data_IF_051859121711
#
_entry.id   IF_051859121711
#
_cell.length_a   1.000
_cell.length_b   1.000
_cell.length_c   1.000
_cell.angle_alpha   90.00
_cell.angle_beta   90.00
_cell.angle_gamma   90.00
#
_symmetry.space_group_name_H-M   'P 1'
#
loop_
_entity.id
_entity.type
_entity.pdbx_description
1 polymer ?
#
# COMPACT_ATOMS: atom_id res chain seq x y z
N UNK A 1 38.57 28.11 -46.16
CA UNK A 1 39.50 27.98 -45.43
C UNK A 1 39.19 27.34 -44.46
N UNK A 2 38.33 26.58 -43.54
CA UNK A 2 39.05 25.23 -42.90
C UNK A 2 38.77 25.63 -41.40
N UNK A 3 38.08 24.17 -40.67
CA UNK A 3 38.04 23.21 -40.22
C UNK A 3 38.58 23.14 -39.31
N UNK A 4 38.11 22.97 -37.96
CA UNK A 4 37.84 22.04 -36.87
C UNK A 4 37.13 22.21 -35.94
N UNK A 5 35.85 21.52 -35.54
CA UNK A 5 35.83 20.33 -34.99
C UNK A 5 36.25 19.90 -33.74
N UNK A 6 35.83 20.02 -32.96
CA UNK A 6 36.16 19.61 -31.43
C UNK A 6 35.43 18.28 -30.59
N UNK A 7 35.41 17.23 -30.72
CA UNK A 7 34.39 16.04 -30.31
C UNK A 7 34.29 16.31 -28.78
N UNK A 8 33.05 15.94 -28.73
CA UNK A 8 32.27 15.84 -27.24
C UNK A 8 32.67 14.52 -27.18
N UNK A 9 33.32 14.42 -25.87
CA UNK A 9 33.54 12.44 -25.92
C UNK A 9 33.12 12.63 -24.21
N UNK A 10 31.84 11.97 -23.98
CA UNK A 10 31.51 11.57 -23.02
C UNK A 10 32.58 11.14 -22.20
N UNK A 11 32.20 11.89 -21.22
CA UNK A 11 33.26 11.53 -18.99
C UNK A 11 31.93 10.32 -18.78
N UNK A 12 32.28 9.67 -19.16
CA UNK A 12 32.12 8.04 -18.30
C UNK A 12 32.61 8.45 -16.53
N UNK A 13 31.66 8.99 -16.13
CA UNK A 13 32.46 9.06 -14.46
C UNK A 13 32.33 7.99 -13.98
N UNK A 14 33.37 6.97 -14.24
CA UNK A 14 34.11 6.16 -12.88
C UNK A 14 33.89 6.24 -11.91
N UNK A 15 32.80 6.11 -10.94
CA UNK A 15 32.99 6.19 -9.67
C UNK A 15 33.69 5.26 -8.37
N UNK A 16 35.30 5.74 -8.71
CA UNK A 16 35.76 5.29 -8.22
C UNK A 16 36.16 5.04 -6.36
N UNK A 17 35.35 3.83 -5.64
CA UNK A 17 35.30 3.82 -4.44
C UNK A 17 36.65 3.97 -4.40
N UNK A 18 37.01 4.30 -2.93
CA UNK A 18 37.72 4.53 -2.16
C UNK A 18 37.63 3.56 -0.86
N UNK A 19 38.65 2.05 -1.01
CA UNK A 19 38.14 1.33 0.27
C UNK A 19 38.38 1.67 1.53
N UNK A 20 38.40 2.88 1.97
CA UNK A 20 38.72 3.71 3.11
C UNK A 20 37.68 4.68 3.74
N UNK A 21 36.81 4.34 3.31
CA UNK A 21 35.35 5.01 3.50
C UNK A 21 35.11 5.87 4.72
N UNK A 22 36.40 7.35 3.95
CA UNK A 22 35.76 8.58 4.46
C UNK A 22 34.66 9.60 4.23
N UNK A 23 33.31 9.52 4.66
CA UNK A 23 32.14 10.19 4.86
C UNK A 23 33.02 11.12 5.32
N UNK A 24 32.38 12.55 4.71
CA UNK A 24 33.00 13.64 5.49
C UNK A 24 32.37 14.04 6.76
N UNK A 25 33.32 14.93 7.56
CA UNK A 25 32.50 15.44 8.65
C UNK A 25 30.83 15.63 9.23
N UNK A 26 30.05 14.60 9.45
CA UNK A 26 28.89 14.77 9.54
C UNK A 26 28.98 15.37 11.24
N UNK A 27 28.35 16.07 11.81
CA UNK A 27 27.79 16.13 12.92
C UNK A 27 27.94 15.05 14.08
N UNK A 28 28.59 15.58 15.53
CA UNK A 28 28.84 14.57 16.56
C UNK A 28 26.90 13.92 16.89
N UNK A 29 26.77 13.49 16.34
CA UNK A 29 25.59 12.97 17.18
C UNK A 29 25.31 12.81 18.86
N UNK A 30 25.30 13.00 19.56
CA UNK A 30 24.81 13.16 21.07
C UNK A 30 23.75 11.60 21.36
N UNK A 31 24.20 10.54 21.31
CA UNK A 31 23.89 9.10 21.85
C UNK A 31 23.41 9.13 23.15
N UNK A 32 24.52 10.43 23.95
CA UNK A 32 24.03 10.03 25.44
C UNK A 32 22.36 10.31 26.20
N UNK A 33 21.68 11.15 25.46
CA UNK A 33 20.47 11.01 26.10
C UNK A 33 19.30 9.98 25.40
N UNK A 34 19.95 8.63 24.90
CA UNK A 34 19.35 7.87 24.78
C UNK A 34 19.47 6.79 26.03
N UNK A 35 20.43 6.94 26.45
CA UNK A 35 20.24 5.60 27.37
C UNK A 35 20.05 5.78 28.86
N UNK A 36 19.24 6.68 28.90
CA UNK A 36 18.49 7.10 30.49
C UNK A 36 17.08 6.46 30.43
N UNK A 37 16.31 5.67 28.98
CA UNK A 37 15.27 4.85 29.02
C UNK A 37 14.94 3.48 28.72
N UNK A 38 16.39 2.68 28.33
CA UNK A 38 16.62 1.49 28.10
C UNK A 38 16.47 0.79 29.61
N UNK A 39 15.66 0.03 29.82
CA UNK A 39 15.33 -1.24 30.82
C UNK A 39 16.79 -1.52 31.34
N UNK A 40 16.85 -1.69 32.41
CA UNK A 40 17.92 -1.58 33.58
C UNK A 40 18.87 -2.97 33.62
N UNK A 41 18.21 -4.26 32.52
CA UNK A 41 19.96 -5.19 32.43
C UNK A 41 20.43 -4.95 31.90
N UNK A 42 20.58 -4.24 30.83
CA UNK A 42 21.78 -3.05 30.63
C UNK A 42 23.37 -2.73 31.38
N UNK A 43 22.87 -2.01 33.03
CA UNK A 43 23.04 -1.72 34.16
C UNK A 43 24.49 -3.01 34.94
N UNK A 44 23.93 -4.28 34.42
CA UNK A 44 24.67 -5.22 35.00
C UNK A 44 25.76 -5.63 34.27
N UNK A 45 26.02 -5.31 33.14
CA UNK A 45 27.11 -5.74 32.42
C UNK A 45 28.34 -5.58 32.34
N UNK A 46 29.76 -5.59 32.40
CA UNK A 46 30.65 -5.00 32.98
C UNK A 46 30.52 -4.04 31.83
N UNK A 47 31.60 -2.59 32.36
CA UNK A 47 31.69 -1.78 31.51
C UNK A 47 32.18 -1.65 30.31
N UNK A 48 33.30 -2.89 30.07
CA UNK A 48 34.47 -2.87 28.75
C UNK A 48 33.18 -3.45 27.92
N UNK A 49 31.77 -4.11 28.05
CA UNK A 49 31.08 -4.81 26.95
C UNK A 49 30.22 -3.72 27.03
N UNK A 50 29.33 -3.15 28.18
CA UNK A 50 29.10 -1.74 27.38
C UNK A 50 29.18 -0.77 26.53
N UNK A 51 30.57 -0.48 26.82
CA UNK A 51 31.25 0.58 25.59
C UNK A 51 31.23 -0.38 24.43
N UNK A 52 31.72 -1.34 23.93
CA UNK A 52 31.24 -2.05 23.30
C UNK A 52 30.22 -1.96 22.16
N UNK A 53 29.44 -2.65 23.03
CA UNK A 53 27.83 -2.22 22.62
C UNK A 53 27.53 -0.71 21.97
N UNK A 54 28.05 0.05 22.55
CA UNK A 54 27.96 1.69 22.26
C UNK A 54 28.62 1.77 21.11
N UNK A 55 29.63 1.35 20.97
CA UNK A 55 30.15 1.23 19.36
C UNK A 55 29.63 0.57 18.48
N UNK A 56 29.04 -0.39 18.93
CA UNK A 56 28.06 -1.02 17.74
C UNK A 56 27.15 -0.41 17.31
N UNK A 57 25.78 0.49 18.31
CA UNK A 57 25.14 1.25 17.91
C UNK A 57 25.19 2.09 17.19
N UNK A 58 26.55 2.98 17.42
CA UNK A 58 26.87 3.89 16.67
C UNK A 58 27.28 3.09 14.96
N UNK A 59 27.65 2.32 14.72
CA UNK A 59 27.79 1.53 13.65
C UNK A 59 26.57 1.81 12.74
N UNK A 60 25.65 0.67 13.72
CA UNK A 60 24.40 0.76 13.24
C UNK A 60 23.78 1.65 12.47
N UNK A 61 23.53 3.18 13.56
CA UNK A 61 23.42 4.49 13.08
C UNK A 61 23.97 5.36 11.99
N UNK A 62 25.37 4.83 11.74
CA UNK A 62 25.90 5.14 10.43
C UNK A 62 25.26 4.30 9.47
N UNK A 63 24.67 2.45 9.76
CA UNK A 63 23.92 1.70 8.34
C UNK A 63 23.10 2.52 8.06
N UNK A 64 21.75 3.36 8.72
CA UNK A 64 20.65 3.99 8.79
C UNK A 64 20.88 5.17 7.94
N UNK A 65 22.11 5.44 7.89
CA UNK A 65 21.90 7.00 7.12
C UNK A 65 22.43 6.99 5.74
N UNK A 66 22.89 5.58 5.73
CA UNK A 66 23.25 4.38 4.10
C UNK A 66 21.87 4.22 3.41
N UNK A 67 20.60 3.88 4.57
CA UNK A 67 20.01 2.99 4.22
C UNK A 67 19.07 4.41 3.84
N UNK A 68 18.93 5.51 4.24
CA UNK A 68 18.37 6.61 3.75
C UNK A 68 18.76 7.24 2.75
N UNK A 69 20.14 7.20 1.85
CA UNK A 69 20.46 7.63 1.12
C UNK A 69 20.03 6.43 -0.61
N UNK A 70 20.18 5.50 0.04
CA UNK A 70 19.63 4.18 -0.64
C UNK A 70 17.98 4.34 -1.10
N UNK A 71 17.24 4.38 -0.29
CA UNK A 71 15.84 5.12 -0.67
C UNK A 71 15.78 6.65 -1.15
N UNK A 72 16.88 7.63 -1.19
CA UNK A 72 16.43 8.66 -1.87
C UNK A 72 16.94 8.51 -2.86
N UNK A 73 18.01 7.50 -3.64
CA UNK A 73 17.84 7.13 -4.97
C UNK A 73 17.10 6.40 -5.53
N UNK A 74 16.55 5.75 -4.68
CA UNK A 74 14.98 4.93 -5.39
C UNK A 74 13.65 5.92 -5.60
N UNK A 75 13.80 6.88 -5.12
CA UNK A 75 12.82 7.96 -4.93
C UNK A 75 12.88 8.56 -6.58
N UNK A 76 14.22 8.50 -6.93
CA UNK A 76 14.33 9.52 -8.19
C UNK A 76 14.28 8.59 -8.91
N UNK A 77 14.72 7.39 -8.82
CA UNK A 77 14.51 6.25 -10.03
C UNK A 77 13.30 6.34 -10.44
N UNK A 78 12.72 5.90 -9.46
CA UNK A 78 10.82 5.46 -9.03
C UNK A 78 9.89 7.29 -10.50
N UNK A 79 10.65 7.95 -9.85
CA UNK A 79 9.95 9.32 -10.80
C UNK A 79 10.24 9.08 -12.36
N UNK A 80 11.97 8.72 -12.61
CA UNK A 80 12.45 8.58 -14.04
C UNK A 80 11.11 7.49 -14.24
N UNK A 81 11.23 6.06 -13.98
CA UNK A 81 10.67 5.12 -14.80
C UNK A 81 8.61 5.60 -14.40
N UNK A 82 8.27 6.38 -13.32
CA UNK A 82 6.53 6.73 -13.70
C UNK A 82 6.70 7.44 -14.91
N UNK A 83 7.81 8.31 -15.46
CA UNK A 83 7.49 8.95 -16.41
C UNK A 83 7.64 8.31 -18.45
N UNK A 84 8.38 7.37 -17.79
CA UNK A 84 8.15 6.15 -19.16
C UNK A 84 7.47 5.48 -19.11
N UNK A 85 6.44 4.97 -18.16
CA UNK A 85 5.09 4.14 -17.71
C UNK A 85 3.63 4.87 -17.90
N UNK A 86 4.04 6.92 -17.90
CA UNK A 86 2.85 7.76 -18.20
C UNK A 86 2.42 7.03 -19.65
N UNK A 87 2.82 7.34 -20.62
CA UNK A 87 2.51 7.16 -22.13
C UNK A 87 1.58 5.56 -22.33
N UNK A 88 2.14 4.44 -22.19
CA UNK A 88 1.66 3.27 -21.36
C UNK A 88 -0.26 3.49 -20.83
N UNK A 89 0.09 4.25 -19.95
CA UNK A 89 -0.94 4.17 -19.15
C UNK A 89 -2.15 5.06 -20.06
N UNK A 90 -1.20 5.86 -20.46
CA UNK A 90 -2.31 7.01 -21.59
C UNK A 90 -2.63 6.18 -22.33
N UNK A 91 -2.47 5.13 -23.05
CA UNK A 91 -2.52 4.71 -24.05
C UNK A 91 -3.51 3.59 -24.01
N UNK A 92 -3.64 2.51 -22.28
CA UNK A 92 -4.54 2.10 -21.83
C UNK A 92 -5.57 2.94 -21.95
N UNK A 93 -5.92 3.91 -21.23
CA UNK A 93 -7.09 4.93 -21.10
C UNK A 93 -7.86 5.46 -22.23
N UNK A 94 -7.31 5.18 -23.65
CA UNK A 94 -7.82 5.42 -24.78
C UNK A 94 -8.37 4.24 -25.12
N UNK A 95 -8.17 2.98 -24.85
CA UNK A 95 -8.63 1.67 -25.36
C UNK A 95 -9.93 1.78 -24.85
N UNK A 96 -9.82 1.47 -23.05
CA UNK A 96 -10.91 1.27 -22.08
C UNK A 96 -11.80 2.47 -22.02
N UNK A 97 -11.52 3.63 -22.66
CA UNK A 97 -12.49 4.67 -23.05
C UNK A 97 -12.66 4.85 -24.34
N UNK A 98 -12.56 3.88 -24.75
CA UNK A 98 -13.12 3.46 -26.72
C UNK A 98 -13.41 4.93 -27.77
N UNK A 99 -11.75 5.87 -27.22
CA UNK A 99 -11.24 6.68 -27.66
C UNK A 99 -9.96 6.06 -29.20
N UNK A 100 -9.48 4.63 -28.79
CA UNK A 100 -8.59 4.28 -30.16
C UNK A 100 -9.29 3.17 -29.82
N UNK A 101 -9.27 2.37 -30.88
CA UNK A 101 -9.16 1.12 -30.96
C UNK A 101 -8.33 0.36 -31.13
N UNK A 102 -7.36 -0.50 -30.77
CA UNK A 102 -6.62 -1.24 -31.04
C UNK A 102 -6.33 -1.95 -32.50
N UNK A 103 -5.28 -2.09 -33.27
CA UNK A 103 -4.64 -2.75 -34.05
C UNK A 103 -4.83 -3.80 -34.01
N UNK A 104 -4.58 -4.85 -35.15
CA UNK A 104 -4.62 -6.33 -35.01
C UNK A 104 -3.06 -7.16 -34.28
N UNK A 105 -2.33 -6.27 -34.85
CA UNK A 105 -0.85 -6.59 -34.28
C UNK A 105 -0.77 -6.39 -32.67
N UNK A 106 -1.73 -5.23 -32.30
CA UNK A 106 -1.56 -5.00 -30.97
C UNK A 106 -2.07 -5.58 -30.63
N UNK A 107 -3.04 -6.55 -30.76
CA UNK A 107 -3.70 -7.56 -30.11
C UNK A 107 -3.48 -9.09 -29.92
N UNK A 108 -2.19 -9.08 -30.64
CA UNK A 108 -1.40 -10.12 -31.16
C UNK A 108 -0.59 -11.03 -29.85
N UNK A 109 -1.39 -10.80 -28.64
CA UNK A 109 -0.42 -11.11 -27.21
C UNK A 109 -0.30 -12.56 -27.34
N UNK A 110 0.81 -13.57 -26.73
CA UNK A 110 1.53 -15.07 -27.09
C UNK A 110 0.16 -15.86 -26.02
N UNK A 111 -0.12 -15.33 -25.17
CA UNK A 111 -0.96 -16.06 -23.53
C UNK A 111 -2.42 -16.46 -24.08
N UNK A 112 -2.98 -16.47 -25.59
CA UNK A 112 -3.84 -17.75 -25.29
C UNK A 112 -3.24 -19.30 -24.98
N UNK A 113 -3.50 -19.21 -23.87
CA UNK A 113 -2.90 -20.83 -23.76
C UNK A 113 -4.10 -21.15 -23.48
N UNK A 114 -4.07 -22.35 -23.98
CA UNK A 114 -5.71 -22.88 -23.57
C UNK A 114 -6.65 -23.10 -22.66
N UNK A 115 -5.97 -22.73 -21.08
CA UNK A 115 -6.48 -22.67 -20.24
C UNK A 115 -7.34 -21.33 -19.66
N UNK A 116 -6.81 -20.15 -20.25
CA UNK A 116 -6.72 -19.25 -19.92
C UNK A 116 -8.34 -18.67 -20.93
N UNK A 117 -7.99 -18.94 -22.11
CA UNK A 117 -9.58 -18.76 -23.25
C UNK A 117 -10.15 -19.93 -22.57
N UNK A 118 -10.23 -21.01 -21.87
CA UNK A 118 -11.18 -22.13 -21.44
C UNK A 118 -11.81 -21.44 -19.98
N UNK A 119 -11.35 -20.94 -19.51
CA UNK A 119 -11.76 -20.36 -18.32
C UNK A 119 -12.36 -18.74 -18.62
N UNK A 120 -11.87 -17.92 -19.42
CA UNK A 120 -12.97 -17.02 -19.93
C UNK A 120 -14.36 -17.38 -20.66
N UNK A 121 -14.30 -19.05 -21.70
CA UNK A 121 -15.27 -19.13 -22.28
C UNK A 121 -16.14 -19.80 -21.12
N UNK A 122 -16.14 -20.54 -19.99
CA UNK A 122 -16.28 -21.03 -19.24
C UNK A 122 -17.86 -19.69 -18.47
N UNK A 123 -16.63 -18.55 -18.31
CA UNK A 123 -17.57 -17.66 -17.51
C UNK A 123 -18.56 -17.15 -18.65
N UNK A 124 -17.92 -17.10 -19.83
CA UNK A 124 -19.39 -16.55 -21.16
C UNK A 124 -19.88 -17.84 -21.56
N UNK A 125 -20.00 -19.25 -21.05
CA UNK A 125 -21.02 -20.00 -21.33
C UNK A 125 -21.68 -19.65 -19.85
N UNK A 126 -21.50 -19.59 -18.98
CA UNK A 126 -22.15 -19.18 -17.54
C UNK A 126 -23.31 -17.76 -18.20
N UNK A 127 -23.24 -17.39 -18.89
CA UNK A 127 -23.92 -15.81 -19.15
C UNK A 127 -23.95 -16.20 -20.68
N UNK A 128 -25.06 -17.37 -21.06
CA UNK A 128 -25.61 -17.62 -22.15
C UNK A 128 -26.81 -16.45 -22.25
N UNK A 129 -26.08 -15.11 -23.30
CA UNK A 129 -27.07 -14.31 -23.72
C UNK A 129 -26.26 -13.68 -24.78
N UNK A 130 -26.38 -13.78 -26.12
CA UNK A 130 -25.74 -13.11 -27.39
C UNK A 130 -24.12 -12.87 -27.47
N UNK A 131 -24.17 -14.33 -27.89
CA UNK A 131 -22.90 -14.85 -29.15
C UNK A 131 -23.73 -14.35 -30.60
N UNK A 132 -23.19 -12.83 -31.19
CA UNK A 132 -23.72 -12.81 -32.59
C UNK A 132 -24.65 -11.25 -32.42
N UNK A 133 -24.03 -10.46 -33.48
CA UNK A 133 -23.89 -9.08 -33.73
C UNK A 133 -24.65 -8.35 -33.37
N UNK A 134 -24.29 -7.75 -31.63
CA UNK A 134 -24.64 -6.33 -31.14
C UNK A 134 -23.10 -5.72 -30.93
N UNK A 135 -21.98 -6.03 -31.11
CA UNK A 135 -21.06 -4.98 -31.29
C UNK A 135 -20.85 -3.51 -31.95
N UNK A 136 -21.87 -3.08 -32.65
CA UNK A 136 -22.52 -1.95 -33.15
C UNK A 136 -23.09 -0.78 -31.98
N UNK A 137 -21.94 -0.41 -30.74
CA UNK A 137 -22.33 0.67 -29.97
C UNK A 137 -21.57 0.66 -28.79
N UNK A 138 -21.07 -0.24 -28.46
CA UNK A 138 -20.41 -0.99 -27.43
C UNK A 138 -18.95 0.03 -27.10
N UNK A 139 -18.60 1.18 -26.88
CA UNK A 139 -17.31 2.35 -26.87
C UNK A 139 -16.00 1.46 -25.53
N UNK A 140 -15.07 1.36 -25.90
CA UNK A 140 -14.31 0.33 -25.32
C UNK A 140 -14.56 -0.77 -24.19
N UNK A 141 -13.83 -0.37 -22.97
CA UNK A 141 -14.27 -1.31 -22.20
C UNK A 141 -15.00 -1.05 -20.94
N UNK A 142 -16.49 -0.95 -20.65
CA UNK A 142 -17.42 -0.48 -20.15
C UNK A 142 -17.21 -0.69 -18.59
N UNK A 143 -17.39 -0.04 -17.25
CA UNK A 143 -16.92 -0.43 -16.29
C UNK A 143 -15.60 -1.32 -15.67
N UNK A 144 -14.79 -1.14 -16.89
CA UNK A 144 -13.48 -1.75 -16.48
C UNK A 144 -12.66 -1.62 -14.91
N UNK A 145 -13.14 -0.23 -14.47
CA UNK A 145 -12.30 -0.34 -13.35
C UNK A 145 -13.08 -0.83 -11.95
N UNK A 146 -14.33 -0.50 -12.34
CA UNK A 146 -15.40 -1.20 -11.19
C UNK A 146 -15.34 -2.46 -11.22
N UNK A 147 -15.20 -3.32 -12.43
CA UNK A 147 -15.03 -4.80 -12.38
C UNK A 147 -13.37 -5.06 -11.64
N UNK A 148 -12.67 -4.47 -11.82
CA UNK A 148 -10.70 -4.67 -11.42
C UNK A 148 -10.86 -4.38 -10.05
N UNK A 149 -11.38 -3.65 -9.77
CA UNK A 149 -11.50 -3.53 -8.30
C UNK A 149 -12.83 -4.45 -7.36
N UNK A 150 -13.33 -4.81 -7.93
CA UNK A 150 -14.41 -6.21 -7.79
C UNK A 150 -13.70 -7.40 -7.46
N UNK A 151 -12.99 -7.98 -8.39
CA UNK A 151 -11.74 -8.66 -8.56
C UNK A 151 -10.64 -8.83 -7.35
N UNK A 152 -10.74 -7.76 -6.61
CA UNK A 152 -9.50 -7.66 -5.50
C UNK A 152 -10.40 -7.21 -4.16
N UNK A 153 -9.93 -8.25 -3.16
CA UNK A 153 -10.53 -8.80 -2.09
C UNK A 153 -10.70 -7.44 -1.11
N UNK A 154 -9.54 -6.96 -0.95
CA UNK A 154 -9.41 -5.63 0.08
C UNK A 154 -10.37 -4.83 -0.64
N UNK A 155 -10.29 -3.99 -1.77
CA UNK A 155 -11.49 -3.54 -2.68
C UNK A 155 -12.17 -3.48 -2.55
N UNK A 156 -12.63 -4.66 -3.07
CA UNK A 156 -14.19 -5.45 -2.90
C UNK A 156 -14.94 -5.33 -1.71
N UNK A 157 -14.09 -5.51 -0.72
CA UNK A 157 -14.80 -5.09 0.74
C UNK A 157 -14.97 -3.72 1.36
N UNK A 158 -14.52 -2.81 0.47
CA UNK A 158 -14.54 -0.87 0.49
C UNK A 158 -15.67 -0.94 -0.39
N UNK A 159 -16.09 -1.61 -1.14
CA UNK A 159 -17.40 -1.76 -2.33
C UNK A 159 -18.65 -1.74 -1.85
N UNK A 160 -19.62 -1.03 -1.54
CA UNK A 160 -21.21 -1.30 -1.16
C UNK A 160 -22.09 -1.30 -2.70
N UNK A 161 -23.26 -2.34 -2.18
CA UNK A 161 -23.99 -2.40 -3.63
C UNK A 161 -24.56 -0.57 -4.35
N UNK A 162 -24.26 0.22 -3.12
CA UNK A 162 -24.85 1.35 -3.67
C UNK A 162 -24.43 2.05 -3.95
N UNK A 163 -22.80 2.04 -3.61
CA UNK A 163 -21.44 2.52 -4.36
C UNK A 163 -21.21 2.56 -6.19
N UNK A 164 -22.12 1.02 -6.67
CA UNK A 164 -21.55 0.90 -8.15
C UNK A 164 -21.66 1.79 -8.94
N UNK A 165 -23.54 2.52 -8.65
CA UNK A 165 -23.72 3.22 -9.90
C UNK A 165 -22.73 4.51 -10.25
N UNK A 166 -22.29 4.86 -8.97
CA UNK A 166 -21.25 5.94 -9.28
C UNK A 166 -19.91 5.49 -9.74
N UNK A 167 -19.51 4.61 -9.11
CA UNK A 167 -18.22 3.90 -9.94
C UNK A 167 -18.36 2.95 -11.27
N UNK A 168 -19.33 3.20 -11.85
CA UNK A 168 -19.71 2.71 -13.05
C UNK A 168 -19.48 3.81 -14.01
N UNK A 169 -19.02 4.89 -13.44
CA UNK A 169 -18.72 6.23 -14.02
C UNK A 169 -17.08 6.73 -13.81
N UNK A 170 -16.52 5.67 -13.54
CA UNK A 170 -14.81 5.42 -13.08
C UNK A 170 -14.19 5.67 -14.40
N UNK A 171 -13.48 6.12 -15.21
CA UNK A 171 -12.62 6.22 -16.47
C UNK A 171 -11.30 5.87 -16.07
N UNK A 172 -10.76 6.30 -15.37
CA UNK A 172 -9.28 5.92 -14.98
C UNK A 172 -9.12 6.38 -13.29
N UNK A 173 -7.71 6.09 -13.03
CA UNK A 173 -6.89 5.74 -11.64
C UNK A 173 -5.59 5.54 -11.99
N UNK A 174 -4.96 6.87 -11.86
CA UNK A 174 -3.62 7.37 -12.07
C UNK A 174 -3.13 7.90 -10.90
N UNK A 175 -1.97 7.40 -10.63
CA UNK A 175 -0.80 8.03 -9.71
C UNK A 175 0.27 9.11 -10.25
N UNK A 176 0.22 10.13 -8.85
CA UNK A 176 1.13 11.27 -8.77
C UNK A 176 2.05 11.13 -8.04
N UNK A 177 3.32 10.84 -8.92
CA UNK A 177 4.44 11.03 -7.61
C UNK A 177 5.09 12.53 -7.38
N UNK A 178 5.19 13.11 -5.81
CA UNK A 178 4.66 14.40 -5.43
C UNK A 178 6.30 14.78 -4.20
N UNK A 179 6.90 15.18 -5.22
CA UNK A 179 8.55 15.66 -4.79
C UNK A 179 8.72 16.23 -3.35
N UNK A 180 7.60 17.37 -3.17
CA UNK A 180 7.95 18.25 -2.06
C UNK A 180 6.04 18.93 -1.87
N UNK A 181 6.46 18.72 -0.36
CA UNK A 181 6.97 17.47 0.55
C UNK A 181 6.51 15.99 -0.15
N UNK A 182 7.60 14.91 0.10
CA UNK A 182 7.74 13.80 -0.46
C UNK A 182 6.26 12.97 -0.35
N UNK A 183 5.74 12.51 -1.16
CA UNK A 183 4.39 11.33 -1.29
C UNK A 183 3.83 11.28 -2.35
N UNK A 184 2.95 10.94 -2.73
CA UNK A 184 1.87 10.66 -4.21
C UNK A 184 0.50 11.03 -4.08
N UNK A 185 -0.32 11.21 -4.69
CA UNK A 185 -1.83 11.11 -5.12
C UNK A 185 -2.67 10.13 -5.90
N UNK A 186 -3.09 9.47 -5.49
CA UNK A 186 -4.27 8.75 -6.57
C UNK A 186 -5.26 9.30 -6.64
N UNK A 187 -5.42 9.56 -8.11
CA UNK A 187 -6.44 10.55 -8.57
C UNK A 187 -7.47 9.27 -9.71
N UNK A 188 -8.78 9.48 -8.74
CA UNK A 188 -9.98 9.03 -9.44
C UNK A 188 -10.35 9.47 -10.75
N UNK A 189 -11.08 9.30 -11.49
CA UNK A 189 -11.18 10.48 -12.95
C UNK A 189 -12.66 9.87 -13.36
N UNK A 190 -13.76 10.72 -12.85
CA UNK A 190 -14.81 10.16 -13.04
C UNK A 190 -15.40 11.12 -14.78
N UNK A 191 -16.07 9.69 -15.36
CA UNK A 191 -16.86 11.05 -16.48
C UNK A 191 -18.24 11.98 -15.84
N UNK A 192 -18.63 12.73 -16.35
CA UNK A 192 -20.03 13.37 -16.30
C UNK A 192 -20.74 12.44 -15.95
N UNK A 193 -21.57 12.78 -14.75
CA UNK A 193 -22.25 11.41 -13.95
C UNK A 193 -23.25 12.53 -13.17
N UNK A 194 -24.45 11.95 -12.60
CA UNK A 194 -25.73 12.28 -12.48
C UNK A 194 -25.28 12.11 -10.53
N UNK A 195 -24.27 12.03 -9.92
CA UNK A 195 -24.59 11.40 -9.11
C UNK A 195 -23.24 12.33 -7.91
N UNK A 196 -22.14 12.97 -8.04
CA UNK A 196 -20.98 14.09 -8.34
C UNK A 196 -20.93 14.99 -9.14
N UNK A 197 -20.22 16.00 -8.90
CA UNK A 197 -19.55 17.10 -9.41
C UNK A 197 -18.14 17.08 -10.20
N UNK A 198 -17.54 16.61 -9.30
CA UNK A 198 -16.13 16.32 -9.39
C UNK A 198 -15.65 15.37 -10.27
N UNK A 199 -14.90 15.99 -11.64
CA UNK A 199 -14.08 15.36 -12.49
C UNK A 199 -13.21 14.16 -11.61
N UNK A 200 -12.70 14.51 -10.81
CA UNK A 200 -11.75 14.03 -10.30
C UNK A 200 -11.49 13.94 -8.57
N UNK A 201 -11.40 12.65 -8.18
CA UNK A 201 -11.10 12.69 -6.63
C UNK A 201 -10.10 11.83 -6.05
N UNK A 202 -9.53 12.71 -5.41
CA UNK A 202 -8.04 13.09 -4.91
C UNK A 202 -8.22 12.24 -3.34
N UNK A 203 -7.00 11.31 -3.73
CA UNK A 203 -5.99 10.80 -2.15
C UNK A 203 -4.92 11.24 -2.48
N UNK A 204 -4.41 11.63 -1.14
CA UNK A 204 -3.20 12.60 -1.21
C UNK A 204 -2.27 11.52 0.04
N UNK A 205 -1.34 10.96 0.14
CA UNK A 205 -0.32 10.63 0.96
C UNK A 205 1.35 11.37 0.90
N UNK A 206 1.55 11.70 2.50
CA UNK A 206 2.72 12.60 2.81
C UNK A 206 3.67 11.18 3.17
N UNK A 207 4.67 11.40 2.60
CA UNK A 207 5.95 10.10 3.15
C UNK A 207 6.92 11.07 3.37
N UNK A 208 7.69 10.54 4.35
CA UNK A 208 8.71 10.56 5.15
C UNK A 208 10.04 9.61 4.90
N UNK A 209 11.24 10.05 4.93
CA UNK A 209 12.53 9.22 5.03
C UNK A 209 13.77 9.94 5.14
N UNK A 210 13.26 11.00 6.93
CA UNK A 210 14.11 11.09 7.63
C UNK A 210 14.45 10.10 8.81
N UNK A 211 15.69 10.54 9.07
CA UNK A 211 15.96 9.45 10.23
C UNK A 211 15.75 10.40 11.44
N UNK A 212 15.50 10.11 12.65
CA UNK A 212 15.16 10.87 13.82
C UNK A 212 16.49 11.05 14.59
N UNK A 213 16.93 12.36 14.68
CA UNK A 213 18.05 12.43 15.14
C UNK A 213 18.18 11.74 16.89
N UNK A 214 16.82 11.71 17.67
CA UNK A 214 16.62 11.50 19.00
C UNK A 214 16.55 9.78 19.34
N UNK A 215 16.06 9.10 17.85
CA UNK A 215 16.37 7.83 17.92
C UNK A 215 16.47 7.52 16.20
N UNK A 216 17.74 7.23 16.05
CA UNK A 216 18.51 6.91 14.83
C UNK A 216 18.29 5.80 13.96
N UNK A 217 18.03 4.58 15.35
CA UNK A 217 18.13 3.03 15.37
C UNK A 217 16.76 2.88 14.83
N UNK A 218 15.33 3.78 15.15
CA UNK A 218 13.93 3.54 14.71
C UNK A 218 13.94 3.28 13.01
N UNK A 219 14.87 4.26 12.52
CA UNK A 219 14.51 4.37 10.89
C UNK A 219 14.48 2.71 10.16
N UNK A 220 13.24 2.53 9.65
CA UNK A 220 12.82 1.16 8.34
C UNK A 220 12.90 1.63 7.60
N UNK A 221 13.02 2.77 6.88
CA UNK A 221 12.66 3.27 5.41
C UNK A 221 11.91 4.21 5.58
N UNK A 222 11.09 4.79 4.08
CA UNK A 222 10.07 5.71 3.38
C UNK A 222 8.63 4.93 4.31
N UNK A 223 8.18 6.26 5.20
CA UNK A 223 7.10 5.76 5.43
C UNK A 223 5.79 7.14 5.37
N UNK A 224 4.73 6.73 5.34
CA UNK A 224 3.51 7.46 5.05
C UNK A 224 3.11 8.00 6.41
N UNK A 225 3.48 8.98 6.82
CA UNK A 225 3.22 9.92 8.05
C UNK A 225 1.98 10.86 7.51
N UNK A 226 1.41 10.73 6.82
CA UNK A 226 -0.38 11.28 6.69
C UNK A 226 -0.83 10.76 5.41
N UNK A 227 -2.53 11.49 5.52
CA UNK A 227 -3.14 10.70 4.18
C UNK A 227 -4.15 12.14 4.26
N UNK A 228 -4.65 12.84 3.00
CA UNK A 228 -5.23 13.34 3.18
C UNK A 228 -6.21 13.35 1.64
N UNK A 229 -7.92 13.20 2.14
CA UNK A 229 -8.71 12.76 1.34
C UNK A 229 -9.23 14.16 0.43
N UNK A 230 -10.17 14.67 -0.25
CA UNK A 230 -11.46 15.26 -0.93
C UNK A 230 -12.80 15.30 -0.72
N UNK A 231 -12.94 16.83 -0.69
CA UNK A 231 -14.78 16.52 -0.60
C UNK A 231 -15.54 15.99 -2.12
N UNK A 232 -16.26 15.07 -1.74
CA UNK A 232 -17.30 14.49 -2.78
C UNK A 232 -18.11 15.38 -3.07
N UNK A 233 -18.36 16.35 -4.13
CA UNK A 233 -19.64 17.01 -4.29
C UNK A 233 -20.88 16.20 -4.31
N UNK A 234 -21.62 15.75 -3.76
CA UNK A 234 -22.82 15.08 -4.05
C UNK A 234 -24.00 16.17 -5.06
N UNK A 235 -24.36 15.32 -6.08
CA UNK A 235 -25.49 16.14 -6.53
C UNK A 235 -26.81 16.11 -5.49
N UNK A 236 -27.45 16.70 -5.70
CA UNK A 236 -28.91 16.94 -4.49
C UNK A 236 -29.88 15.45 -4.50
N UNK A 237 -29.69 15.19 -3.36
CA UNK A 237 -30.35 13.82 -3.20
C UNK A 237 -29.39 12.42 -3.75
N UNK A 238 -28.04 12.48 -3.95
CA UNK A 238 -27.15 11.70 -4.93
C UNK A 238 -26.68 11.15 -4.16
N UNK A 239 -26.23 11.09 -2.75
CA UNK A 239 -25.01 11.07 -1.80
C UNK A 239 -25.31 9.74 -1.07
N UNK A 240 -24.62 8.72 -1.67
CA UNK A 240 -24.77 7.58 -1.70
C UNK A 240 -23.89 7.14 0.07
N UNK A 241 -23.47 7.83 0.46
CA UNK A 241 -22.69 7.65 1.83
C UNK A 241 -23.80 8.00 2.98
N UNK A 242 -25.04 7.99 2.48
CA UNK A 242 -26.17 8.44 3.72
C UNK A 242 -27.46 7.71 3.08
N UNK A 243 -28.40 7.13 3.97
CA UNK A 243 -29.47 6.82 3.67
C UNK A 243 -30.72 7.84 4.39
N UNK A 244 -31.71 7.99 4.01
CA UNK A 244 -32.79 8.92 4.32
C UNK A 244 -33.75 7.61 4.66
N UNK A 245 -34.37 8.16 6.05
CA UNK A 245 -35.20 6.93 6.50
C UNK A 245 -36.83 8.48 7.32
N UNK A 246 -37.53 8.41 6.62
CA UNK A 246 -39.07 9.01 6.77
C UNK A 246 -39.82 8.67 8.32
N UNK A 247 -39.39 9.27 9.22
CA UNK A 247 -39.99 9.48 10.78
C UNK A 247 -41.51 10.16 10.82
N UNK A 248 -42.55 9.34 10.88
CA UNK A 248 -43.60 10.13 11.00
C UNK A 248 -44.12 10.69 12.71
N UNK A 249 -43.64 12.06 12.67
CA UNK A 249 -44.16 12.29 14.71
C UNK A 249 -45.19 12.87 14.72
N UNK A 250 -45.96 12.91 15.81
CA UNK A 250 -47.07 13.06 15.99
C UNK A 250 -46.78 14.35 17.13
N UNK A 251 -47.00 15.58 16.76
CA UNK A 251 -47.09 16.99 17.44
C UNK A 251 -48.16 17.14 18.99
N UNK A 252 -47.59 17.54 19.84
CA UNK A 252 -48.98 17.76 20.67
C UNK A 252 -50.06 17.74 20.73
N UNK A 253 -50.29 18.78 19.04
CA UNK A 253 -51.76 18.85 18.86
C UNK A 253 -52.18 17.99 17.71
N UNK A 254 -51.70 17.05 17.75
CA UNK A 254 -52.55 15.14 17.24
C UNK A 254 -51.82 15.90 15.73
N UNK A 255 -51.34 16.64 14.78
CA UNK A 255 -50.94 16.65 13.89
C UNK A 255 -49.64 15.85 13.16
N UNK A 256 -49.77 15.20 12.46
CA UNK A 256 -48.42 13.98 12.09
C UNK A 256 -47.82 14.91 11.02
N UNK A 257 -46.22 14.90 12.11
CA UNK A 257 -45.40 15.83 10.74
C UNK A 257 -44.45 14.37 10.58
N UNK A 258 -44.17 14.92 9.18
CA UNK A 258 -42.61 13.83 8.24
C UNK A 258 -41.64 14.52 8.91
N UNK A 259 -40.93 13.94 9.45
CA UNK A 259 -39.23 14.21 9.52
C UNK A 259 -38.60 13.17 8.98
N UNK A 260 -37.63 13.71 7.97
CA UNK A 260 -36.76 13.10 7.48
C UNK A 260 -35.27 13.07 7.89
N UNK A 261 -34.58 11.87 8.48
CA UNK A 261 -33.71 12.29 9.19
C UNK A 261 -32.49 11.23 8.50
N UNK A 262 -31.30 11.75 8.28
CA UNK A 262 -30.22 11.32 7.43
C UNK A 262 -29.26 10.42 8.66
N UNK A 263 -29.08 9.26 7.88
CA UNK A 263 -27.97 7.96 8.38
C UNK A 263 -26.47 7.86 7.82
N UNK A 264 -25.68 8.53 7.82
CA UNK A 264 -24.21 7.71 7.55
C UNK A 264 -24.09 6.26 6.71
N UNK A 265 -23.99 5.64 6.04
CA UNK A 265 -23.62 3.76 5.95
C UNK A 265 -22.30 4.15 5.11
N UNK A 266 -22.07 2.79 5.84
CA UNK A 266 -20.58 2.27 5.05
C UNK A 266 -21.00 2.71 3.41
N UNK A 267 -19.80 3.09 2.95
CA UNK A 267 -18.99 3.33 1.46
C UNK A 267 -17.97 3.37 1.11
N UNK A 268 -17.04 2.87 0.08
CA UNK A 268 -16.01 3.08 -1.08
C UNK A 268 -16.00 4.73 -0.89
N UNK A 269 -16.57 5.55 -0.55
CA UNK A 269 -16.30 6.95 -1.03
C UNK A 269 -16.36 7.45 0.51
N UNK A 270 -16.01 6.92 2.13
CA UNK A 270 -15.34 7.07 2.95
C UNK A 270 -13.69 7.41 2.41
N UNK A 271 -13.25 6.64 1.56
CA UNK A 271 -11.70 6.43 1.76
C UNK A 271 -11.33 7.90 1.54
N UNK A 272 -12.03 8.91 0.63
CA UNK A 272 -11.60 10.18 0.55
C UNK A 272 -11.73 11.16 1.81
N UNK A 273 -12.49 10.88 2.99
CA UNK A 273 -12.46 11.18 4.17
C UNK A 273 -11.80 10.32 5.07
N UNK A 274 -10.58 10.14 4.95
CA UNK A 274 -9.68 9.61 6.33
C UNK A 274 -9.68 10.26 7.71
N UNK A 275 -9.91 9.69 8.20
CA UNK A 275 -9.47 10.32 9.47
C UNK A 275 -8.43 11.78 9.95
N UNK A 276 -8.54 12.41 10.51
CA UNK A 276 -7.44 13.81 10.73
C UNK A 276 -6.10 13.12 11.81
N UNK A 277 -4.95 12.94 10.71
CA UNK A 277 -3.70 13.24 12.00
C UNK A 277 -3.39 14.67 12.34
N UNK A 278 -3.61 14.24 13.68
CA UNK A 278 -2.94 15.85 14.85
C UNK A 278 -2.05 16.17 14.36
N UNK A 279 -1.35 17.48 14.29
CA UNK A 279 0.18 18.09 13.82
C UNK A 279 0.79 18.12 15.35
N UNK A 280 0.12 17.54 16.61
CA UNK A 280 1.12 17.80 17.74
C UNK A 280 1.80 16.60 17.86
N UNK A 281 2.98 16.30 17.73
CA UNK A 281 3.20 14.60 18.04
C UNK A 281 3.41 14.59 19.71
N UNK A 282 3.09 15.11 20.78
CA UNK A 282 1.91 14.31 21.79
C UNK A 282 0.98 14.35 21.82
N UNK A 283 0.40 13.77 20.51
CA UNK A 283 -0.67 14.23 20.88
C UNK A 283 -1.26 12.39 20.91
N UNK A 284 -1.62 11.69 22.04
CA UNK A 284 -2.35 9.80 21.78
C UNK A 284 -3.16 9.60 21.01
N UNK A 285 -2.92 9.27 19.52
CA UNK A 285 -3.89 8.88 19.47
C UNK A 285 -5.34 7.85 19.77
N UNK A 286 -6.18 7.31 19.62
CA UNK A 286 -6.58 6.26 19.79
C UNK A 286 -6.57 5.36 18.96
N UNK A 287 -6.30 4.45 19.78
CA UNK A 287 -6.18 2.74 19.00
C UNK A 287 -6.55 2.60 17.79
N UNK A 288 -7.87 2.62 17.77
CA UNK A 288 -9.15 2.06 16.64
C UNK A 288 -8.99 3.42 15.47
N UNK A 289 -8.36 3.93 15.75
CA UNK A 289 -7.47 5.37 15.06
C UNK A 289 -6.84 5.25 14.33
N UNK A 290 -5.97 4.83 14.97
CA UNK A 290 -4.49 4.03 14.27
C UNK A 290 -4.79 2.84 13.75
N UNK A 291 -5.27 1.88 13.60
CA UNK A 291 -6.01 0.76 13.20
C UNK A 291 -6.19 0.79 11.78
N UNK A 292 -7.13 2.18 11.88
CA UNK A 292 -7.99 2.82 10.11
C UNK A 292 -6.92 3.02 9.37
N UNK A 293 -6.31 4.27 10.07
CA UNK A 293 -5.08 4.70 9.39
C UNK A 293 -3.67 3.52 8.94
N UNK A 294 -3.38 3.34 9.77
CA UNK A 294 -2.73 1.85 8.37
C UNK A 294 -3.26 1.10 7.49
N UNK A 295 -4.95 0.73 8.13
CA UNK A 295 -5.34 0.21 6.58
C UNK A 295 -5.20 1.06 5.74
N UNK A 296 -5.50 2.49 5.76
CA UNK A 296 -5.78 3.21 5.31
C UNK A 296 -4.42 3.34 3.86
N UNK A 297 -3.42 3.62 4.10
CA UNK A 297 -2.36 3.63 4.38
C UNK A 297 -1.67 2.22 3.02
N UNK A 298 -2.20 0.86 3.92
CA UNK A 298 -1.97 -0.02 3.05
C UNK A 298 -2.39 -0.28 1.91
N UNK A 299 -3.32 0.38 1.85
CA UNK A 299 -5.06 0.34 0.81
C UNK A 299 -4.16 1.25 -0.25
N UNK A 300 -3.64 2.82 0.14
CA UNK A 300 -3.05 3.36 -0.60
C UNK A 300 -1.86 2.96 -1.37
N UNK A 301 -1.12 1.98 -0.71
CA UNK A 301 0.26 1.60 -1.20
C UNK A 301 -0.28 0.50 -1.93
N UNK A 302 -0.69 -0.64 -1.52
CA UNK A 302 -1.51 -1.29 -2.49
C UNK A 302 -1.80 -0.84 -4.16
N UNK A 303 -2.80 0.25 -3.95
CA UNK A 303 -3.46 0.83 -5.32
C UNK A 303 -2.57 0.89 -6.12
N UNK A 304 -1.52 2.05 -5.59
CA UNK A 304 -0.27 2.54 -6.22
C UNK A 304 0.54 1.43 -6.62
N UNK A 305 1.03 0.80 -6.44
CA UNK A 305 2.32 -0.51 -6.40
C UNK A 305 1.69 -1.92 -6.87
N UNK A 306 0.51 -2.14 -6.89
CA UNK A 306 -0.18 -3.06 -7.14
C UNK A 306 -0.83 -3.19 -8.23
N UNK A 307 -2.25 -2.55 -7.64
CA UNK A 307 -3.57 -2.13 -8.73
C UNK A 307 -3.08 -1.78 -9.83
N UNK A 308 -3.02 -0.42 -9.82
CA UNK A 308 -2.80 0.43 -10.71
C UNK A 308 -1.82 -0.44 -12.48
N UNK A 309 -0.19 -0.53 -11.88
CA UNK A 309 -0.03 -1.14 -12.81
C UNK A 309 -0.46 -2.64 -13.14
N UNK A 310 -1.03 -3.26 -12.84
CA UNK A 310 -1.87 -4.54 -13.19
C UNK A 310 -3.13 -4.69 -13.13
N UNK A 311 -3.78 -3.58 -13.71
CA UNK A 311 -5.09 -3.57 -13.68
C UNK A 311 -6.18 -4.02 -14.51
N UNK A 312 -5.02 -4.75 -15.71
CA UNK A 312 -6.10 -5.60 -16.54
C UNK A 312 -6.02 -7.26 -16.18
N UNK A 313 -4.83 -7.32 -15.45
CA UNK A 313 -4.96 -8.52 -15.03
C UNK A 313 -5.82 -8.91 -13.86
N UNK A 314 -6.14 -7.67 -12.96
CA UNK A 314 -7.18 -7.94 -12.12
C UNK A 314 -8.99 -7.89 -12.67
N UNK A 315 -8.55 -6.52 -14.26
CA UNK A 315 -10.32 -7.27 -14.52
C UNK A 315 -9.90 -8.13 -15.46
N UNK A 316 -9.22 -9.26 -15.70
CA UNK A 316 -9.55 -10.63 -16.66
C UNK A 316 -9.81 -11.44 -15.31
N UNK A 317 -9.12 -11.15 -14.26
CA UNK A 317 -8.85 -11.97 -12.77
C UNK A 317 -8.34 -13.22 -12.87
N UNK A 318 -7.10 -12.68 -13.74
CA UNK A 318 -6.02 -13.31 -13.76
C UNK A 318 -4.73 -13.24 -13.08
N UNK A 319 -4.94 -11.81 -12.01
CA UNK A 319 -4.10 -11.42 -11.22
C UNK A 319 -3.97 -12.41 -10.20
N UNK A 320 -2.95 -12.94 -9.50
CA UNK A 320 -2.94 -13.19 -7.87
C UNK A 320 -3.50 -12.36 -6.79
N UNK A 321 -4.52 -13.12 -6.42
CA UNK A 321 -5.18 -12.20 -5.00
C UNK A 321 -4.16 -13.14 -3.76
N UNK A 322 -3.28 -12.43 -3.61
CA UNK A 322 -2.34 -12.97 -2.82
C UNK A 322 -2.77 -12.69 -1.14
N UNK A 323 -4.38 -12.24 -0.70
CA UNK A 323 -4.85 -11.79 0.22
C UNK A 323 -6.05 -12.96 0.41
N UNK A 324 -6.12 -14.07 -0.09
CA UNK A 324 -7.61 -14.63 0.35
C UNK A 324 -7.41 -16.37 -0.11
N UNK A 325 -6.08 -17.13 0.39
CA UNK A 325 -6.33 -18.48 0.67
C UNK A 325 -5.40 -18.56 2.18
N UNK A 326 -6.01 -17.80 3.20
CA UNK A 326 -6.07 -18.86 4.32
C UNK A 326 -6.98 -19.97 4.03
N UNK A 327 -6.56 -20.77 3.40
CA UNK A 327 -6.91 -22.63 3.55
C UNK A 327 -6.97 -23.26 4.58
N UNK A 328 -7.42 -22.78 5.76
CA UNK A 328 -8.39 -23.45 6.46
C UNK A 328 -7.10 -24.99 6.96
N UNK A 329 -5.91 -24.82 7.53
CA UNK A 329 -4.84 -25.86 7.78
C UNK A 329 -5.36 -26.37 8.81
N UNK A 330 -6.48 -27.52 8.32
CA UNK A 330 -6.09 -28.81 9.32
C UNK A 330 -6.13 -28.50 11.18
N UNK A 331 -7.07 -28.26 11.90
CA UNK A 331 -7.33 -29.13 13.04
C UNK A 331 -6.69 -31.15 13.31
N UNK A 332 -5.64 -30.46 13.54
CA UNK A 332 -5.01 -31.96 14.34
C UNK A 332 -4.98 -31.13 15.83
N UNK A 333 -5.83 -31.47 16.54
CA UNK A 333 -6.03 -31.78 17.80
C UNK A 333 -5.14 -33.19 17.53
N UNK A 334 -3.86 -33.14 18.63
CA UNK A 334 -2.41 -33.89 19.65
C UNK A 334 -3.12 -33.79 20.99
N UNK A 335 -4.10 -34.17 21.16
CA UNK A 335 -4.78 -34.56 22.71
C UNK A 335 -3.13 -35.30 23.11
N UNK A 336 -2.79 -34.22 24.42
CA UNK A 336 -1.87 -34.78 25.02
C UNK A 336 -1.96 -34.50 26.74
N UNK A 337 -3.08 -35.16 27.16
CA UNK A 337 -3.75 -35.84 28.35
C UNK A 337 -2.58 -36.74 28.99
N UNK A 338 -1.69 -36.04 29.77
CA UNK A 338 -1.18 -36.26 31.15
C UNK A 338 -0.25 -37.86 31.27
N UNK A 339 0.90 -37.19 31.83
CA UNK A 339 1.77 -37.95 32.65
C UNK A 339 2.30 -36.88 33.81
N UNK A 340 1.84 -36.77 34.99
CA UNK A 340 1.96 -35.92 35.84
C UNK A 340 3.25 -36.69 36.78
N UNK A 341 4.48 -35.86 37.26
CA UNK A 341 4.93 -36.15 38.28
C UNK A 341 6.09 -37.33 38.57
N UNK A 342 7.39 -37.39 38.44
CA UNK A 342 8.02 -37.95 39.75
C UNK A 342 9.71 -36.71 39.73
N UNK A 343 9.65 -35.58 41.05
CA UNK A 343 10.70 -35.56 41.26
C UNK A 343 11.36 -35.86 42.25
N UNK A 344 12.57 -36.61 42.30
CA UNK A 344 13.36 -36.98 43.16
C UNK A 344 13.63 -38.55 43.45
N UNK A 345 15.28 -38.53 42.84
CA UNK A 345 16.13 -38.97 44.04
C UNK A 345 17.60 -38.82 43.69
N UNK A 346 18.80 -38.09 44.70
CA UNK A 346 19.93 -38.98 44.71
C UNK A 346 21.09 -38.31 43.37
N UNK A 347 22.14 -37.83 43.59
CA UNK A 347 23.15 -37.47 44.74
C UNK A 347 24.35 -38.75 44.74
N UNK A 348 25.25 -38.04 44.14
CA UNK A 348 26.48 -37.89 44.22
C UNK A 348 27.06 -39.00 44.71
N UNK A 349 28.09 -39.69 43.76
CA UNK A 349 29.14 -39.71 44.55
C UNK A 349 30.47 -40.51 43.14
N UNK A 350 31.36 -39.34 43.37
CA UNK A 350 33.10 -39.66 43.13
C UNK A 350 33.76 -40.55 41.78
N UNK A 351 34.72 -40.51 41.77
CA UNK A 351 35.42 -40.67 40.63
C UNK A 351 36.20 -42.10 39.93
N UNK A 352 36.30 -42.62 38.92
CA UNK A 352 37.44 -43.68 39.15
C UNK A 352 39.00 -43.26 38.42
N UNK A 353 40.06 -43.70 38.96
CA UNK A 353 41.20 -43.27 39.35
C UNK A 353 41.80 -43.52 37.32
N UNK A 354 42.94 -43.00 37.41
CA UNK A 354 43.83 -43.57 35.88
C UNK A 354 44.19 -45.09 36.14
N UNK A 355 44.37 -45.80 34.94
CA UNK A 355 45.21 -46.41 34.83
C UNK A 355 46.51 -46.13 33.67
N UNK A 356 47.71 -46.21 34.33
CA UNK A 356 48.64 -45.50 33.65
C UNK A 356 49.42 -47.52 32.95
N UNK A 357 49.32 -46.96 31.18
CA UNK A 357 49.59 -47.19 30.32
C UNK A 357 49.12 -47.47 29.22
N UNK A 358 49.08 -46.74 28.90
CA UNK A 358 48.89 -46.44 27.13
C UNK A 358 49.63 -45.49 26.63
N UNK A 359 50.51 -46.32 25.54
CA UNK A 359 51.60 -45.17 24.64
C UNK A 359 51.70 -44.72 24.16
#
# INVERSE_FOLDING_TARGET
MESQKGRERGGEEVITINPDGEVGDGEEVDLNSYFKTADDSSLTEPWMIRRRVKALKKILARGMQIERKFYEEISILERKYESLFQPLYAQRLQITSGKCEPKDEECDFPEDSDAAYELLQKARSDNKGSEGDEADGIKGIPHFWLTAMKNVGVLAEMIESHDEPVLQHLENISVELVAEPNGFKINFHFAPNEFIKNSVLTKSYTMKNDVDERDPLSYDGPEITNCHGCTVEWQENRNVTQIQRQKKIKDKNGSVKLVTEKFRVPSFFDFFSPPEIPSDPNFEMDEEVLVQLTRDFDIGQFIRETFIPRAVMHYTGEAETDHGSDEDEGDDETDYDGLSDDMSNLSMNKPREADPYDQ
#
